data_IF_421480393013
#
_entry.id   IF_421480393013
#
_cell.length_a   1.000
_cell.length_b   1.000
_cell.length_c   1.000
_cell.angle_alpha   90.00
_cell.angle_beta   90.00
_cell.angle_gamma   90.00
#
_symmetry.space_group_name_H-M   'P 1'
#
loop_
_entity.id
_entity.type
_entity.pdbx_description
1 polymer ?
#
# COMPACT_ATOMS: atom_id res chain seq x y z
N UNK A 1 32.93 5.61 43.95
CA UNK A 1 32.81 5.38 42.55
C UNK A 1 31.78 4.96 42.08
N UNK A 2 30.61 5.04 41.84
CA UNK A 2 29.78 4.46 40.99
C UNK A 2 28.35 5.66 40.84
N UNK A 3 28.34 6.78 40.49
CA UNK A 3 27.04 7.52 40.33
C UNK A 3 26.61 6.96 38.87
N UNK A 4 25.35 6.42 38.98
CA UNK A 4 24.67 6.09 37.57
C UNK A 4 24.67 6.67 36.60
N UNK A 5 25.14 6.60 35.50
CA UNK A 5 24.82 7.72 34.08
C UNK A 5 23.07 8.03 34.34
N UNK A 6 22.78 8.89 33.73
CA UNK A 6 21.49 9.33 33.78
C UNK A 6 20.93 8.45 32.74
N UNK A 7 19.92 7.72 32.68
CA UNK A 7 19.40 6.96 31.36
C UNK A 7 18.52 7.90 30.66
N UNK A 8 18.84 8.11 29.73
CA UNK A 8 18.10 9.48 29.04
C UNK A 8 16.85 8.78 28.60
N UNK A 9 15.65 8.94 28.89
CA UNK A 9 14.33 8.59 28.50
C UNK A 9 14.12 8.55 27.30
N UNK A 10 15.33 9.35 26.12
CA UNK A 10 14.81 9.45 24.66
C UNK A 10 14.65 7.84 23.71
N UNK A 11 14.13 8.52 22.97
CA UNK A 11 13.37 6.90 22.10
C UNK A 11 13.09 7.34 20.64
N UNK A 12 13.60 6.71 19.61
CA UNK A 12 12.78 6.79 18.31
C UNK A 12 11.83 5.72 18.65
N UNK A 13 10.90 6.08 17.99
CA UNK A 13 9.12 5.20 18.23
C UNK A 13 9.35 4.75 16.59
N UNK A 14 9.04 3.51 16.02
CA UNK A 14 9.22 3.20 15.28
C UNK A 14 7.86 2.94 13.90
N UNK A 15 7.09 2.80 14.87
CA UNK A 15 5.62 3.17 14.58
C UNK A 15 4.72 3.37 13.69
N UNK A 16 5.40 4.53 13.79
CA UNK A 16 4.63 5.57 12.51
C UNK A 16 5.17 4.88 11.20
N UNK A 17 6.39 4.74 11.37
CA UNK A 17 6.71 4.23 9.47
C UNK A 17 6.34 2.59 9.42
N UNK A 18 6.90 1.73 10.30
CA UNK A 18 6.34 0.62 10.23
C UNK A 18 5.31 0.11 11.33
N UNK A 19 4.76 -1.30 10.10
CA UNK A 19 3.27 -1.36 10.69
C UNK A 19 3.90 -2.68 11.68
N UNK A 20 3.51 -2.54 12.89
CA UNK A 20 3.82 -3.84 14.22
C UNK A 20 2.99 -5.03 13.67
N UNK A 21 1.72 -4.80 12.59
CA UNK A 21 1.23 -5.65 12.23
C UNK A 21 1.33 -6.09 10.56
N UNK A 22 1.70 -6.86 10.56
CA UNK A 22 1.85 -7.44 8.94
C UNK A 22 0.20 -7.69 8.22
N UNK A 23 -0.43 -8.35 8.93
CA UNK A 23 -1.87 -8.93 8.53
C UNK A 23 -2.54 -7.10 8.79
N UNK A 24 -2.27 -6.38 8.74
CA UNK A 24 -3.12 -5.32 8.62
C UNK A 24 -3.06 -4.60 7.15
N UNK A 25 -5.03 -4.74 6.98
CA UNK A 25 -5.13 -4.51 5.38
C UNK A 25 -4.29 -3.06 4.77
N UNK A 26 -4.04 -3.11 3.44
CA UNK A 26 -3.51 -1.95 3.14
C UNK A 26 -4.94 -1.11 2.67
N UNK A 27 -4.62 -0.05 2.78
CA UNK A 27 -5.53 1.16 2.09
C UNK A 27 -6.11 1.30 0.24
N UNK A 28 -6.69 0.73 0.24
CA UNK A 28 -7.17 1.09 -1.34
C UNK A 28 -8.59 2.28 -1.60
N UNK A 29 -8.40 3.09 -2.38
CA UNK A 29 -8.95 4.19 -3.15
C UNK A 29 -9.47 3.42 -4.00
N UNK A 30 -10.91 3.69 -4.23
CA UNK A 30 -11.59 3.54 -5.69
C UNK A 30 -10.60 3.70 -6.62
N UNK A 31 -10.69 3.06 -7.74
CA UNK A 31 -9.95 2.94 -9.22
C UNK A 31 -11.19 3.69 -10.18
N UNK A 32 -10.79 4.09 -11.26
CA UNK A 32 -11.87 4.18 -12.01
C UNK A 32 -12.73 2.94 -12.86
N UNK A 33 -12.18 1.55 -12.70
CA UNK A 33 -12.93 0.54 -13.45
C UNK A 33 -13.54 0.20 -12.07
N UNK A 34 -13.42 0.23 -10.49
CA UNK A 34 -13.54 -0.27 -9.74
C UNK A 34 -15.52 -1.38 -9.76
N UNK A 35 -16.34 0.01 -10.35
CA UNK A 35 -17.57 -0.40 -10.56
C UNK A 35 -17.60 -1.13 -12.06
N UNK A 36 -16.67 -1.30 -12.40
CA UNK A 36 -17.34 -2.28 -14.00
C UNK A 36 -16.70 -4.08 -13.11
N UNK A 37 -16.44 -4.29 -12.08
CA UNK A 37 -16.01 -5.81 -11.81
C UNK A 37 -17.23 -6.02 -11.13
N UNK A 38 -17.37 -7.56 -11.57
CA UNK A 38 -18.77 -8.12 -11.33
C UNK A 38 -18.73 -7.73 -9.34
N UNK A 39 -20.17 -7.81 -8.71
CA UNK A 39 -20.53 -7.58 -7.65
C UNK A 39 -19.81 -8.79 -6.77
N UNK A 40 -19.48 -9.95 -6.88
CA UNK A 40 -18.93 -10.88 -5.98
C UNK A 40 -17.59 -10.75 -6.47
N UNK A 41 -16.72 -9.95 -7.13
CA UNK A 41 -15.38 -9.81 -8.13
C UNK A 41 -14.88 -8.29 -6.41
N UNK A 42 -15.64 -7.63 -6.33
CA UNK A 42 -15.76 -6.38 -5.72
C UNK A 42 -15.63 -6.62 -4.56
N UNK A 43 -16.60 -7.75 -3.79
CA UNK A 43 -17.10 -8.06 -2.51
C UNK A 43 -15.49 -9.19 -2.33
N UNK A 44 -14.94 -9.94 -2.83
CA UNK A 44 -13.52 -10.67 -3.12
C UNK A 44 -12.40 -10.02 -2.88
N UNK A 45 -12.23 -8.77 -3.58
CA UNK A 45 -11.31 -7.77 -3.90
C UNK A 45 -10.80 -7.18 -2.06
N UNK A 46 -11.67 -7.43 -1.25
CA UNK A 46 -11.67 -6.44 -0.28
C UNK A 46 -11.89 -7.63 1.04
N UNK A 47 -12.68 -8.72 0.84
CA UNK A 47 -13.08 -9.71 2.27
C UNK A 47 -11.60 -11.14 2.09
N UNK A 48 -10.93 -11.47 0.55
CA UNK A 48 -10.23 -12.32 0.84
C UNK A 48 -8.96 -11.77 0.70
N UNK A 49 -7.92 -12.41 1.40
CA UNK A 49 -6.59 -12.26 1.40
C UNK A 49 -6.00 -12.90 0.10
N UNK A 50 -5.03 -11.98 -0.38
CA UNK A 50 -4.02 -12.46 -1.72
C UNK A 50 -2.56 -12.63 -1.52
N UNK A 51 -1.74 -13.33 -2.18
CA UNK A 51 -0.26 -13.85 -1.70
C UNK A 51 0.91 -13.39 -2.75
N UNK A 52 1.58 -12.77 -2.38
CA UNK A 52 2.55 -12.23 -3.29
C UNK A 52 3.62 -13.46 -4.26
N UNK A 53 2.83 -13.77 -5.76
CA UNK A 53 3.92 -14.35 -6.71
C UNK A 53 5.59 -14.26 -6.59
N UNK A 54 5.93 -15.59 -7.01
CA UNK A 54 7.59 -15.22 -6.72
C UNK A 54 7.95 -14.50 -8.14
N UNK A 55 7.41 -14.14 -8.87
CA UNK A 55 7.51 -13.27 -10.25
C UNK A 55 7.61 -11.60 -10.17
N UNK A 56 6.94 -11.06 -8.82
CA UNK A 56 7.06 -9.99 -8.46
C UNK A 56 8.31 -9.15 -8.34
N UNK A 57 8.64 -7.88 -9.02
CA UNK A 57 9.70 -7.04 -8.75
C UNK A 57 9.42 -5.91 -8.63
N UNK A 58 10.39 -4.56 -8.62
CA UNK A 58 10.60 -3.58 -8.59
C UNK A 58 9.27 -2.87 -9.51
N UNK A 59 8.84 -3.31 -10.60
CA UNK A 59 8.05 -3.07 -11.37
C UNK A 59 6.82 -3.36 -11.06
N UNK A 60 6.10 -3.88 -10.19
CA UNK A 60 5.02 -4.15 -9.79
C UNK A 60 5.22 -5.69 -8.90
N UNK A 61 4.08 -5.86 -7.87
CA UNK A 61 3.93 -6.98 -7.24
C UNK A 61 2.97 -7.92 -7.92
N UNK A 62 2.75 -8.84 -8.29
CA UNK A 62 1.93 -9.66 -8.86
C UNK A 62 1.26 -10.48 -7.61
N UNK A 63 0.00 -10.53 -7.34
CA UNK A 63 -0.81 -10.95 -6.61
C UNK A 63 -1.53 -12.07 -7.60
N UNK A 64 -1.86 -13.47 -6.24
CA UNK A 64 -2.74 -14.88 -6.34
C UNK A 64 -3.58 -14.71 -5.47
N UNK A 65 -4.68 -14.94 -5.88
CA UNK A 65 -6.04 -14.99 -4.50
C UNK A 65 -7.23 -15.59 -5.73
N UNK A 66 -8.52 -15.27 -5.51
CA UNK A 66 -9.19 -15.12 -6.28
C UNK A 66 -9.08 -14.57 -7.13
N UNK A 67 -9.72 -14.92 -8.64
CA UNK A 67 -9.93 -14.88 -9.67
C UNK A 67 -11.14 -13.51 -9.67
N UNK A 68 -10.73 -12.60 -10.11
CA UNK A 68 -11.82 -11.19 -10.00
C UNK A 68 -12.05 -11.18 -11.65
N UNK A 69 -13.31 -11.21 -11.80
CA UNK A 69 -14.19 -10.85 -13.30
C UNK A 69 -15.02 -10.16 -13.04
N UNK A 70 -15.06 -9.23 -14.35
CA UNK A 70 -15.68 -7.61 -14.84
C UNK A 70 -17.30 -8.43 -15.39
N UNK A 71 -18.19 -7.63 -15.16
CA UNK A 71 -19.52 -7.27 -15.68
C UNK A 71 -19.40 -7.86 -17.01
N UNK A 72 -18.45 -6.84 -18.16
CA UNK A 72 -18.41 -6.99 -19.48
C UNK A 72 -16.83 -6.81 -19.70
N UNK A 73 -16.53 -7.14 -21.26
CA UNK A 73 -15.29 -7.11 -21.61
C UNK A 73 -14.63 -5.36 -21.31
N UNK A 74 -13.80 -4.87 -21.10
CA UNK A 74 -13.36 -3.57 -20.69
C UNK A 74 -12.28 -3.29 -22.24
N UNK A 75 -12.26 -2.25 -22.71
CA UNK A 75 -11.66 -1.44 -23.86
C UNK A 75 -10.71 -0.62 -22.84
N UNK A 76 -9.50 -0.65 -23.51
CA UNK A 76 -8.68 0.38 -22.66
C UNK A 76 -7.88 1.14 -23.76
N UNK A 77 -7.99 2.36 -23.74
CA UNK A 77 -6.71 3.22 -23.62
C UNK A 77 -5.43 3.59 -23.03
N UNK A 78 -4.46 3.62 -23.23
CA UNK A 78 -3.26 3.72 -22.36
C UNK A 78 -3.28 4.76 -21.60
N UNK A 79 -3.49 4.50 -19.98
CA UNK A 79 -3.56 5.81 -19.29
C UNK A 79 -2.50 5.48 -18.25
N UNK A 80 -2.82 7.47 -17.90
CA UNK A 80 -1.32 7.58 -16.43
C UNK A 80 -1.43 6.48 -15.36
N UNK A 81 -0.12 5.82 -15.49
CA UNK A 81 0.35 4.69 -13.90
C UNK A 81 1.06 5.47 -12.89
N UNK A 82 0.74 4.95 -11.64
CA UNK A 82 1.62 5.69 -10.27
C UNK A 82 2.31 4.42 -9.67
N UNK A 83 3.08 4.65 -9.02
CA UNK A 83 2.90 3.52 -7.94
C UNK A 83 1.65 3.63 -6.97
N UNK A 84 1.91 2.15 -6.86
CA UNK A 84 0.78 1.79 -5.82
C UNK A 84 -0.68 1.49 -6.27
N UNK A 85 -1.06 1.78 -7.98
CA UNK A 85 -1.82 1.86 -8.52
C UNK A 85 -2.28 -0.23 -8.64
N UNK A 86 -3.21 0.03 -8.89
CA UNK A 86 -3.76 -1.90 -8.66
C UNK A 86 -4.37 -1.63 -10.41
N UNK A 87 -3.76 -2.75 -11.23
CA UNK A 87 -4.28 -3.33 -11.84
C UNK A 87 -4.71 -4.24 -12.16
N UNK A 88 -5.88 -4.90 -13.33
CA UNK A 88 -6.44 -6.27 -13.64
C UNK A 88 -6.02 -6.35 -14.55
N UNK A 89 -5.25 -7.40 -15.11
CA UNK A 89 -5.53 -8.01 -16.65
C UNK A 89 -6.28 -9.12 -16.47
N UNK A 90 -6.90 -9.59 -17.63
CA UNK A 90 -7.38 -10.73 -18.51
C UNK A 90 -7.25 -11.97 -17.58
N UNK A 91 -6.02 -11.92 -17.09
CA UNK A 91 -5.95 -13.26 -15.50
C UNK A 91 -6.57 -13.17 -14.68
N UNK A 92 -7.40 -11.76 -14.29
CA UNK A 92 -8.23 -11.57 -12.75
C UNK A 92 -7.54 -11.67 -11.99
N UNK A 93 -6.13 -11.60 -11.74
CA UNK A 93 -5.10 -11.71 -11.13
C UNK A 93 -4.33 -10.47 -10.68
N UNK A 94 -4.81 -9.27 -9.37
CA UNK A 94 -4.29 -7.60 -9.93
C UNK A 94 -2.56 -7.90 -9.68
N UNK A 95 -2.48 -6.85 -10.06
CA UNK A 95 -0.72 -6.30 -10.24
C UNK A 95 -0.78 -5.12 -9.32
N UNK A 96 -0.04 -4.76 -8.40
CA UNK A 96 0.14 -3.83 -7.46
C UNK A 96 1.20 -3.04 -8.10
N UNK A 97 1.42 -1.95 -8.44
CA UNK A 97 2.55 -1.34 -9.27
C UNK A 97 3.52 -0.75 -8.03
N UNK A 98 4.76 -0.59 -8.41
CA UNK A 98 6.15 -0.41 -7.56
C UNK A 98 6.43 0.51 -7.98
N UNK A 99 7.72 0.93 -7.49
CA UNK A 99 8.50 1.81 -7.83
C UNK A 99 9.05 2.72 -9.02
N UNK A 100 9.03 1.43 -10.28
CA UNK A 100 9.70 1.04 -11.63
C UNK A 100 8.60 1.12 -12.32
N UNK A 101 7.26 1.22 -11.90
CA UNK A 101 5.85 1.21 -12.89
C UNK A 101 6.19 1.69 -14.34
N UNK A 102 5.73 1.66 -15.43
CA UNK A 102 6.11 2.29 -16.74
C UNK A 102 4.83 3.64 -16.42
N UNK A 103 5.18 4.82 -17.10
CA UNK A 103 4.03 5.94 -17.28
C UNK A 103 2.90 5.64 -17.71
N UNK A 104 2.85 4.82 -18.44
CA UNK A 104 1.30 3.96 -18.73
C UNK A 104 1.32 2.99 -19.00
N UNK A 105 -0.29 2.30 -18.73
CA UNK A 105 -0.29 1.00 -18.37
C UNK A 105 -2.04 0.80 -19.50
N UNK A 106 -1.83 -0.37 -20.11
CA UNK A 106 -3.11 -0.68 -20.69
C UNK A 106 -4.31 -1.84 -20.18
N UNK A 107 -4.18 -1.89 -18.75
CA UNK A 107 -5.28 -2.88 -18.40
C UNK A 107 -5.76 -1.60 -17.52
N UNK A 108 -7.40 -1.93 -17.03
CA UNK A 108 -8.35 -1.54 -16.02
C UNK A 108 -7.80 -0.99 -14.34
N UNK A 109 -7.87 -0.06 -14.17
CA UNK A 109 -7.33 0.40 -13.21
C UNK A 109 -8.85 0.17 -11.78
N UNK A 110 -8.15 -0.84 -11.00
CA UNK A 110 -9.42 -1.07 -10.12
C UNK A 110 -9.26 -0.39 -8.22
N UNK A 111 -8.03 0.27 -8.06
CA UNK A 111 -7.41 0.74 -7.07
C UNK A 111 -6.54 1.54 -6.68
N UNK A 112 -6.34 2.35 -5.91
CA UNK A 112 -4.82 3.04 -5.58
C UNK A 112 -4.60 2.94 -4.78
N UNK A 113 -3.68 2.09 -4.15
CA UNK A 113 -3.13 1.87 -2.45
C UNK A 113 -2.43 3.37 -2.04
N UNK A 114 -2.97 3.69 -0.98
CA UNK A 114 -2.94 5.39 -0.44
C UNK A 114 -1.32 5.56 -0.04
N UNK A 115 -0.85 6.57 -0.42
CA UNK A 115 0.71 6.29 -0.62
C UNK A 115 1.33 6.46 0.66
N UNK A 116 0.73 6.04 2.15
CA UNK A 116 1.06 5.85 3.62
C UNK A 116 1.06 4.78 3.68
N UNK A 117 0.59 3.54 2.64
CA UNK A 117 0.47 2.34 2.90
C UNK A 117 1.73 2.09 1.53
N UNK A 118 1.85 2.79 0.52
CA UNK A 118 3.24 1.82 -0.04
C UNK A 118 4.45 1.83 0.36
N UNK A 119 5.04 2.42 1.21
CA UNK A 119 6.61 1.55 1.61
C UNK A 119 6.17 -0.09 2.37
N UNK A 120 4.88 0.00 2.75
CA UNK A 120 4.93 -1.32 3.53
C UNK A 120 4.48 -2.25 2.29
N UNK A 121 3.70 -1.76 1.44
CA UNK A 121 3.62 -2.79 0.05
C UNK A 121 5.35 -3.18 -0.46
N UNK A 122 6.19 -2.62 -0.45
CA UNK A 122 7.82 -2.59 -1.21
C UNK A 122 8.45 -3.68 0.12
N UNK A 123 7.80 -4.03 1.33
CA UNK A 123 8.51 -4.73 2.25
C UNK A 123 8.06 -5.88 2.01
N UNK A 124 7.25 -6.58 1.40
CA UNK A 124 6.35 -7.74 1.27
C UNK A 124 7.06 -8.53 -0.20
N UNK A 125 7.24 -9.67 0.46
CA UNK A 125 8.18 -10.72 -0.47
C UNK A 125 6.94 -11.45 -0.74
N UNK A 126 7.58 -12.88 -1.97
CA UNK A 126 7.23 -14.00 -2.31
C UNK A 126 6.50 -14.92 -0.96
N UNK A 127 4.90 -15.31 -1.36
CA UNK A 127 4.92 -16.13 0.01
C UNK A 127 3.76 -15.31 0.75
N UNK A 128 4.33 -14.07 0.58
CA UNK A 128 3.33 -13.32 2.03
C UNK A 128 2.06 -12.48 1.77
N UNK A 129 1.20 -12.69 2.40
CA UNK A 129 -0.21 -12.45 2.49
C UNK A 129 -0.42 -10.84 2.97
N UNK A 130 -1.57 -10.46 2.15
CA UNK A 130 -1.96 -8.86 2.08
C UNK A 130 -3.30 -9.13 1.93
N UNK A 131 -4.31 -7.95 2.29
CA UNK A 131 -5.50 -7.84 2.64
C UNK A 131 -5.86 -5.98 1.68
N UNK A 132 -6.46 -6.15 1.06
CA UNK A 132 -7.10 -4.38 1.22
C UNK A 132 -8.57 -4.08 1.82
N UNK A 133 -8.21 -3.31 1.93
CA UNK A 133 -9.48 -2.32 2.76
C UNK A 133 -9.90 -1.17 2.04
N UNK A 134 -11.44 -1.10 1.84
CA UNK A 134 -11.35 0.27 1.30
C UNK A 134 -11.56 1.59 1.94
N UNK A 135 -10.86 2.42 1.46
CA UNK A 135 -10.98 3.74 1.59
C UNK A 135 -10.98 4.90 0.79
N UNK A 136 -11.13 6.28 1.75
CA UNK A 136 -12.08 7.45 1.22
C UNK A 136 -10.54 8.21 0.84
N UNK A 137 -10.70 9.52 -0.12
CA UNK A 137 -9.85 10.04 -0.18
C UNK A 137 -9.15 10.61 1.09
N UNK A 138 -10.49 11.18 1.85
CA UNK A 138 -10.34 11.90 3.40
C UNK A 138 -9.51 11.06 4.22
N UNK A 139 -9.84 9.48 4.14
CA UNK A 139 -8.86 8.59 4.99
C UNK A 139 -7.55 8.43 4.86
N UNK A 140 -7.61 8.19 3.56
CA UNK A 140 -6.23 8.37 2.54
C UNK A 140 -5.09 9.54 3.39
N UNK A 141 -5.98 10.98 2.99
CA UNK A 141 -5.40 12.04 3.22
C UNK A 141 -5.17 12.41 4.96
N UNK A 142 -6.11 12.06 5.18
CA UNK A 142 -5.97 12.08 7.00
C UNK A 142 -4.67 11.52 7.27
N UNK A 143 -4.63 10.00 7.39
CA UNK A 143 -3.53 9.26 7.19
C UNK A 143 -1.94 9.84 6.52
N UNK A 144 -1.82 10.29 5.73
CA UNK A 144 -0.88 10.74 4.99
C UNK A 144 -0.62 11.95 6.23
N UNK A 145 -1.09 12.87 6.73
CA UNK A 145 -0.67 14.10 7.51
C UNK A 145 -0.50 13.85 8.84
N UNK A 146 -0.97 12.39 9.14
CA UNK A 146 -0.95 11.72 10.72
C UNK A 146 0.59 11.11 10.21
N UNK A 147 0.94 10.66 9.19
CA UNK A 147 2.75 10.35 9.23
C UNK A 147 3.44 11.47 9.31
N UNK A 148 3.25 12.50 8.50
CA UNK A 148 4.28 13.84 8.54
C UNK A 148 3.86 14.41 9.82
N UNK A 149 2.91 14.38 10.68
CA UNK A 149 2.78 14.84 12.07
C UNK A 149 4.06 14.19 12.31
N UNK A 150 3.95 12.91 12.48
CA UNK A 150 4.97 11.50 12.62
C UNK A 150 6.09 11.93 12.90
N UNK A 151 6.58 12.34 11.57
CA UNK A 151 8.47 12.45 11.15
C UNK A 151 8.54 13.91 11.31
N UNK A 152 7.68 15.46 11.35
CA UNK A 152 8.08 16.27 12.26
C UNK A 152 8.58 16.45 13.30
N UNK A 153 7.72 14.99 14.59
CA UNK A 153 8.04 14.91 15.86
C UNK A 153 9.28 14.15 15.94
N UNK A 154 9.57 13.25 15.38
CA UNK A 154 10.79 12.45 15.36
C UNK A 154 12.09 13.91 15.06
N UNK A 155 12.06 14.78 14.10
CA UNK A 155 12.55 15.44 13.60
C UNK A 155 12.82 16.21 14.49
N UNK A 156 12.00 16.84 15.64
CA UNK A 156 12.11 17.39 16.71
C UNK A 156 12.60 16.89 17.65
N UNK A 157 12.63 16.08 18.05
CA UNK A 157 13.16 15.75 18.61
C UNK A 157 14.72 14.79 18.81
N UNK A 158 14.90 14.36 17.30
CA UNK A 158 16.04 13.83 17.19
C UNK A 158 17.40 15.68 17.46
N UNK A 159 16.80 16.74 17.05
CA UNK A 159 17.32 18.16 16.99
C UNK A 159 17.41 18.60 18.95
N UNK A 160 16.51 18.07 19.12
CA UNK A 160 16.42 18.44 21.13
C UNK A 160 17.47 17.11 21.46
N UNK A 161 17.85 16.61 20.84
CA UNK A 161 18.59 15.51 21.70
C UNK A 161 19.86 15.82 21.08
N UNK A 162 20.69 16.64 20.16
CA UNK A 162 21.63 16.90 19.49
C UNK A 162 22.40 17.95 20.11
N UNK A 163 21.08 19.15 20.71
CA UNK A 163 21.20 20.40 21.07
C UNK A 163 22.54 20.40 21.92
N UNK A 164 23.52 21.11 21.59
CA UNK A 164 24.72 21.33 22.89
C UNK A 164 24.48 21.55 24.40
#
# INVERSE_FOLDING_TARGET
KNQPYPISNWRLDPRPWFADDPARPLRLLPGSHLDALAEISRKLLFVEPFSIQTDSNRVGLRLTGPRLDWTAPIEMVSEGCLPGLLQLPPSGQPIAFGPECPVSGGYPRIGQIAAVDVPRLAQLRPGDALRFAPCTFEDALRALRDRERALRALEANIAARLAP
#
